data_IF_144307110256
#
_entry.id   IF_144307110256
#
_cell.length_a   1.000
_cell.length_b   1.000
_cell.length_c   1.000
_cell.angle_alpha   90.00
_cell.angle_beta   90.00
_cell.angle_gamma   90.00
#
_symmetry.space_group_name_H-M   'P 1'
#
loop_
_entity.id
_entity.type
_entity.pdbx_description
1 polymer ?
#
# COMPACT_ATOMS: atom_id res chain seq x y z
N UNK A 1 0.42 7.91 -14.06
CA UNK A 1 0.50 6.38 -15.09
C UNK A 1 0.09 7.12 -16.55
N UNK A 2 0.42 6.70 -17.45
CA UNK A 2 -0.42 7.02 -18.90
C UNK A 2 -0.24 5.74 -19.56
N UNK A 3 -2.05 5.42 -20.38
CA UNK A 3 -2.07 4.54 -21.50
C UNK A 3 -1.77 5.39 -22.49
N UNK A 4 -0.99 4.72 -23.45
CA UNK A 4 -0.76 4.70 -24.69
C UNK A 4 -1.64 4.30 -26.00
N UNK A 5 -2.41 4.43 -26.11
CA UNK A 5 -3.51 3.45 -26.90
C UNK A 5 -3.80 4.00 -28.33
N UNK A 6 -4.63 3.15 -29.11
CA UNK A 6 -5.19 3.66 -30.15
C UNK A 6 -6.47 3.03 -30.23
N UNK A 7 -7.62 3.74 -31.02
CA UNK A 7 -8.94 3.04 -31.07
C UNK A 7 -9.40 2.22 -32.05
N UNK A 8 -8.19 2.07 -32.69
CA UNK A 8 -8.28 0.71 -34.17
C UNK A 8 -7.85 -0.64 -32.95
N UNK A 9 -7.40 -0.70 -31.87
CA UNK A 9 -6.31 -1.67 -31.87
C UNK A 9 -7.83 -2.12 -30.51
N UNK A 10 -8.13 -3.83 -30.17
CA UNK A 10 -8.78 -4.36 -29.99
C UNK A 10 -8.22 -4.15 -28.52
N UNK A 11 -6.95 -5.07 -28.01
CA UNK A 11 -6.29 -4.83 -26.56
C UNK A 11 -6.66 -3.75 -25.86
N UNK A 12 -6.89 -2.69 -26.74
CA UNK A 12 -6.58 -0.98 -25.92
C UNK A 12 -8.25 -0.90 -25.72
N UNK A 13 -8.64 -1.47 -26.52
CA UNK A 13 -10.49 -0.80 -26.09
C UNK A 13 -10.83 -2.06 -24.62
N UNK A 14 -9.83 -3.40 -24.54
CA UNK A 14 -10.46 -4.38 -23.24
C UNK A 14 -9.88 -3.71 -22.39
N UNK A 15 -8.35 -2.85 -22.34
CA UNK A 15 -7.88 -2.45 -21.51
C UNK A 15 -8.91 -1.29 -20.82
N UNK A 16 -9.51 -0.24 -21.88
CA UNK A 16 -10.00 1.24 -21.53
C UNK A 16 -10.74 0.94 -20.20
N UNK A 17 -11.77 -0.10 -20.03
CA UNK A 17 -12.64 -0.37 -18.60
C UNK A 17 -11.51 -0.43 -17.56
N UNK A 18 -10.71 -1.37 -17.70
CA UNK A 18 -9.64 -1.52 -16.33
C UNK A 18 -9.40 -0.11 -16.13
N UNK A 19 -8.96 0.60 -16.86
CA UNK A 19 -7.97 1.42 -16.80
C UNK A 19 -8.62 2.75 -16.14
N UNK A 20 -10.05 2.61 -16.66
CA UNK A 20 -10.85 3.74 -15.86
C UNK A 20 -11.47 3.49 -14.49
N UNK A 21 -11.33 2.01 -14.42
CA UNK A 21 -12.02 1.56 -12.91
C UNK A 21 -10.28 1.55 -12.04
N UNK A 22 -9.16 1.51 -12.51
CA UNK A 22 -7.84 2.02 -11.84
C UNK A 22 -7.86 3.00 -11.85
N UNK A 23 -7.92 4.28 -12.47
CA UNK A 23 -8.36 5.24 -12.20
C UNK A 23 -9.24 5.74 -11.34
N UNK A 24 -10.05 5.65 -10.95
CA UNK A 24 -10.65 6.08 -10.08
C UNK A 24 -10.22 5.63 -8.40
N UNK A 25 -10.07 4.53 -8.30
CA UNK A 25 -8.98 4.10 -7.28
C UNK A 25 -7.97 4.96 -6.75
N UNK A 26 -7.19 5.31 -7.71
CA UNK A 26 -5.67 6.02 -7.87
C UNK A 26 -5.93 7.78 -7.46
N UNK A 27 -7.09 8.25 -7.28
CA UNK A 27 -6.90 9.44 -7.20
C UNK A 27 -6.73 9.92 -5.78
N UNK A 28 -6.24 11.16 -6.05
CA UNK A 28 -5.27 11.92 -5.17
C UNK A 28 -3.57 10.94 -4.78
N UNK A 29 -3.73 9.77 -5.48
CA UNK A 29 -2.59 9.37 -5.18
C UNK A 29 -1.43 9.58 -6.10
N UNK A 30 -1.90 8.75 -7.71
CA UNK A 30 -1.09 8.84 -8.60
C UNK A 30 -2.14 9.32 -9.31
N UNK A 31 -1.60 10.43 -10.49
CA UNK A 31 -2.14 10.81 -12.18
C UNK A 31 -2.35 9.99 -13.04
N UNK A 32 -3.29 10.15 -12.96
CA UNK A 32 -3.77 8.66 -14.62
C UNK A 32 -4.10 9.24 -15.69
N UNK A 33 -3.97 9.30 -16.43
CA UNK A 33 -4.06 9.76 -18.12
C UNK A 33 -3.84 8.34 -19.01
N UNK A 34 -4.12 9.08 -20.67
CA UNK A 34 -4.50 8.48 -21.72
C UNK A 34 -4.30 8.97 -22.97
N UNK A 35 -3.34 8.46 -24.30
CA UNK A 35 -2.97 9.21 -25.10
C UNK A 35 -3.83 8.49 -26.36
N UNK A 36 -4.44 8.98 -26.93
CA UNK A 36 -4.97 8.61 -28.47
C UNK A 36 -4.15 8.76 -29.24
N UNK A 37 -3.33 7.71 -29.66
CA UNK A 37 -1.67 7.76 -30.62
C UNK A 37 -2.34 7.59 -32.38
N UNK A 38 -3.79 7.39 -32.43
CA UNK A 38 -4.06 7.78 -34.05
C UNK A 38 -4.19 8.80 -33.73
N UNK A 39 -4.59 9.88 -33.09
CA UNK A 39 -4.89 11.30 -33.27
C UNK A 39 -3.32 12.28 -33.22
N UNK A 40 -2.68 11.89 -32.30
CA UNK A 40 -1.35 12.55 -32.14
C UNK A 40 -0.68 11.41 -32.44
N UNK A 41 -0.27 10.56 -33.39
CA UNK A 41 0.79 10.08 -34.15
C UNK A 41 2.21 10.55 -33.96
N UNK A 42 1.93 11.44 -34.55
CA UNK A 42 3.73 12.05 -34.27
C UNK A 42 4.03 12.15 -33.29
N UNK A 43 3.34 13.00 -31.87
CA UNK A 43 4.15 12.58 -30.85
C UNK A 43 4.19 11.11 -30.26
N UNK A 44 3.59 10.69 -30.49
CA UNK A 44 3.70 9.04 -29.82
C UNK A 44 4.84 8.49 -30.68
N UNK A 45 5.30 9.02 -31.73
CA UNK A 45 6.44 8.52 -32.57
C UNK A 45 7.75 9.15 -31.83
N UNK A 46 7.66 10.38 -31.42
CA UNK A 46 8.95 10.84 -30.82
C UNK A 46 8.82 10.41 -29.34
N UNK A 47 7.85 10.16 -28.79
CA UNK A 47 7.80 8.89 -27.49
C UNK A 47 8.26 7.63 -27.50
N UNK A 48 8.72 7.42 -28.73
CA UNK A 48 9.29 5.90 -29.06
C UNK A 48 8.07 4.66 -28.71
N UNK A 49 6.84 4.86 -29.02
CA UNK A 49 5.29 4.49 -28.57
C UNK A 49 5.64 3.35 -29.88
N UNK A 50 5.99 1.82 -29.46
CA UNK A 50 6.01 0.86 -30.72
C UNK A 50 4.85 -0.01 -30.90
N UNK A 51 3.99 0.00 -29.99
CA UNK A 51 3.27 -1.00 -29.82
C UNK A 51 2.03 -0.83 -28.96
N UNK A 52 0.22 -0.93 -28.84
CA UNK A 52 -0.69 -0.53 -28.53
C UNK A 52 -0.90 -1.68 -27.70
N UNK A 53 -1.55 -1.62 -26.34
CA UNK A 53 -1.85 -0.23 -25.30
C UNK A 53 -0.48 -0.70 -24.57
N UNK A 54 0.52 0.66 -24.75
CA UNK A 54 1.83 1.00 -23.90
C UNK A 54 1.49 1.89 -22.76
N UNK A 55 1.81 0.89 -21.52
CA UNK A 55 1.43 1.38 -20.44
C UNK A 55 2.81 1.91 -19.87
N UNK A 56 2.43 3.42 -19.07
CA UNK A 56 3.96 3.85 -18.53
C UNK A 56 3.35 4.36 -17.16
N UNK A 57 4.23 3.80 -16.05
CA UNK A 57 4.50 4.91 -14.87
C UNK A 57 5.81 6.01 -15.16
N UNK A 58 5.84 7.21 -14.15
CA UNK A 58 6.76 8.07 -14.61
C UNK A 58 7.18 8.75 -13.25
N UNK A 59 8.03 8.02 -12.35
CA UNK A 59 8.12 8.53 -10.85
C UNK A 59 8.71 9.96 -10.90
N UNK A 60 8.14 10.68 -9.80
CA UNK A 60 9.16 11.70 -9.38
C UNK A 60 10.60 12.02 -9.83
N UNK A 61 10.73 13.26 -10.10
CA UNK A 61 12.28 13.15 -10.56
C UNK A 61 13.02 12.92 -9.48
N UNK A 62 13.85 11.59 -9.57
CA UNK A 62 14.76 11.02 -9.48
C UNK A 62 16.44 11.43 -9.83
N UNK A 63 17.28 12.08 -9.26
CA UNK A 63 18.37 12.40 -9.51
C UNK A 63 19.61 11.29 -10.35
N UNK A 64 18.87 9.99 -10.52
CA UNK A 64 19.45 9.12 -10.79
C UNK A 64 18.44 8.02 -11.83
N UNK A 65 17.58 8.07 -12.15
CA UNK A 65 16.16 7.33 -12.20
C UNK A 65 15.87 7.51 -14.46
N UNK A 66 15.99 5.94 -14.41
CA UNK A 66 14.74 6.37 -15.92
C UNK A 66 13.81 7.02 -16.01
N UNK A 67 13.53 7.60 -16.83
CA UNK A 67 12.10 8.60 -17.37
C UNK A 67 10.69 7.93 -17.29
N UNK A 68 11.03 6.68 -17.89
CA UNK A 68 9.98 6.06 -17.32
C UNK A 68 10.00 4.36 -16.99
N UNK A 69 8.99 3.65 -17.08
CA UNK A 69 8.80 2.33 -16.48
C UNK A 69 7.93 2.10 -17.23
N UNK A 70 7.96 0.96 -17.90
CA UNK A 70 7.02 0.41 -18.81
C UNK A 70 6.45 -0.90 -18.33
N UNK A 71 5.08 -0.93 -18.35
CA UNK A 71 4.09 -2.20 -17.70
C UNK A 71 4.25 -3.30 -18.63
N UNK A 72 5.01 -4.46 -18.32
CA UNK A 72 5.64 -5.54 -18.93
C UNK A 72 4.43 -6.98 -18.58
N UNK A 73 3.87 -6.73 -17.80
CA UNK A 73 3.23 -7.65 -16.50
C UNK A 73 2.05 -8.97 -17.78
N UNK A 74 1.83 -9.77 -17.87
CA UNK A 74 0.57 -10.26 -18.57
C UNK A 74 -0.81 -10.01 -18.08
N UNK A 75 -1.46 -9.76 -16.34
CA UNK A 75 -2.31 -9.48 -16.21
C UNK A 75 -2.45 -7.90 -16.60
N UNK A 76 -3.81 -7.37 -16.95
CA UNK A 76 -4.13 -5.98 -17.20
C UNK A 76 -5.20 -5.47 -17.01
N UNK A 77 -5.70 -5.85 -15.66
CA UNK A 77 -7.31 -5.69 -15.00
C UNK A 77 -6.51 -4.68 -14.09
N UNK A 78 -7.71 -3.88 -14.21
CA UNK A 78 -7.67 -2.50 -12.82
C UNK A 78 -6.56 -2.87 -11.82
N UNK A 79 -6.67 -4.20 -10.55
CA UNK A 79 -6.21 -4.50 -9.50
C UNK A 79 -4.59 -4.42 -10.08
N UNK A 80 -4.37 -5.62 -10.90
CA UNK A 80 -2.83 -5.75 -11.24
C UNK A 80 -2.00 -4.24 -11.46
N UNK A 81 -2.62 -3.56 -12.23
CA UNK A 81 -2.41 -2.35 -12.62
C UNK A 81 -1.74 -1.30 -11.55
N UNK A 82 -2.66 -1.33 -10.79
CA UNK A 82 -3.08 -0.53 -9.50
C UNK A 82 -2.03 -0.86 -8.72
N UNK A 83 -2.11 -2.01 -8.09
CA UNK A 83 -0.49 -2.31 -7.60
C UNK A 83 0.71 -2.22 -8.22
N UNK A 84 0.75 -2.53 -9.50
CA UNK A 84 1.97 -2.08 -10.24
C UNK A 84 1.99 -0.48 -9.89
N UNK A 85 1.69 0.30 -10.12
CA UNK A 85 1.32 1.96 -9.95
C UNK A 85 1.97 2.02 -8.46
N UNK A 86 1.48 1.52 -7.56
CA UNK A 86 1.70 2.06 -6.42
C UNK A 86 3.20 1.20 -6.02
N UNK A 87 3.53 0.24 -6.48
CA UNK A 87 4.74 -0.06 -6.14
C UNK A 87 5.97 0.50 -6.40
N UNK A 88 5.68 2.11 -7.01
CA UNK A 88 6.67 2.95 -7.60
C UNK A 88 6.75 3.93 -6.10
N UNK A 89 5.48 3.94 -5.59
CA UNK A 89 5.40 5.10 -4.40
C UNK A 89 6.43 5.01 -3.16
N UNK A 90 7.14 6.02 -2.71
CA UNK A 90 8.13 5.39 -1.72
C UNK A 90 7.54 5.32 -0.71
N UNK A 91 8.42 4.18 -0.24
CA UNK A 91 7.84 3.15 1.19
C UNK A 91 7.53 4.44 2.66
N UNK A 92 6.29 4.60 2.95
CA UNK A 92 6.03 5.14 4.04
C UNK A 92 5.85 4.35 5.46
N UNK A 93 6.07 3.17 5.71
CA UNK A 93 6.32 1.79 6.34
C UNK A 93 7.48 1.71 6.89
N UNK A 94 7.93 1.72 8.40
CA UNK A 94 9.27 1.36 8.83
C UNK A 94 9.29 -0.37 8.94
N UNK A 95 10.86 -0.68 8.25
CA UNK A 95 11.22 -1.99 8.67
C UNK A 95 11.73 -2.40 9.93
N UNK A 96 10.89 -2.93 10.36
CA UNK A 96 11.24 -3.10 12.02
C UNK A 96 12.01 -4.60 12.12
N UNK A 97 12.88 -4.03 13.30
CA UNK A 97 14.16 -5.66 13.58
C UNK A 97 13.16 -6.00 15.18
N UNK A 98 13.62 -6.84 15.40
CA UNK A 98 13.29 -7.20 16.72
C UNK A 98 13.54 -6.49 18.34
N UNK A 99 14.33 -5.67 17.81
CA UNK A 99 14.86 -4.42 19.05
C UNK A 99 14.03 -3.23 18.77
N UNK A 100 13.80 -2.81 17.25
CA UNK A 100 12.95 -1.49 17.05
C UNK A 100 11.24 -1.91 17.30
N UNK A 101 11.02 -2.77 17.32
CA UNK A 101 9.49 -3.63 17.33
C UNK A 101 9.69 -3.48 18.64
N UNK A 102 10.08 -4.06 19.75
CA UNK A 102 9.78 -3.55 20.95
C UNK A 102 9.91 -2.41 21.53
N UNK A 103 10.66 -1.64 21.15
CA UNK A 103 11.21 -0.29 21.38
C UNK A 103 10.01 0.90 21.53
N UNK A 104 10.25 0.77 19.79
CA UNK A 104 9.23 1.42 19.13
C UNK A 104 7.59 1.02 19.19
N UNK A 105 7.16 0.12 19.46
CA UNK A 105 6.10 -0.87 18.99
C UNK A 105 6.02 -1.18 20.61
N UNK A 106 6.36 -1.59 21.37
CA UNK A 106 6.05 -2.39 22.40
C UNK A 106 5.94 -1.54 23.38
N UNK A 107 6.89 -0.56 23.87
CA UNK A 107 7.38 0.14 25.22
C UNK A 107 7.55 1.47 24.61
N UNK A 108 6.75 2.00 22.74
CA UNK A 108 6.62 3.11 22.67
C UNK A 108 5.59 4.26 22.94
N UNK A 109 4.76 5.14 22.77
CA UNK A 109 3.97 6.12 22.89
C UNK A 109 3.03 6.52 21.98
N UNK A 110 3.24 5.65 21.09
CA UNK A 110 2.31 6.11 19.23
C UNK A 110 1.65 4.59 19.29
N UNK A 111 0.27 4.95 18.42
CA UNK A 111 -0.49 3.81 18.12
C UNK A 111 0.13 3.42 16.73
N UNK A 112 0.41 1.77 16.17
CA UNK A 112 0.88 1.22 15.53
C UNK A 112 0.13 0.10 14.52
N UNK A 113 -0.05 0.42 13.39
CA UNK A 113 -0.07 -0.82 12.64
C UNK A 113 1.20 -1.60 11.95
N UNK A 114 1.08 -2.95 12.34
CA UNK A 114 2.35 -3.83 11.34
C UNK A 114 1.81 -4.60 10.84
N UNK A 115 2.60 -4.68 9.80
CA UNK A 115 2.23 -5.94 9.07
C UNK A 115 3.61 -6.80 8.63
N UNK A 116 2.99 -8.64 9.88
CA UNK A 116 3.78 -9.11 9.20
C UNK A 116 3.96 -9.79 8.42
N UNK A 117 5.12 -10.08 7.29
CA UNK A 117 5.30 -11.14 6.20
C UNK A 117 6.42 -11.34 6.24
N UNK A 118 7.00 -12.23 4.81
CA UNK A 118 7.79 -12.79 4.77
C UNK A 118 8.41 -13.09 3.20
N UNK A 119 9.45 -12.50 2.56
CA UNK A 119 9.45 -11.81 1.28
C UNK A 119 8.74 -12.86 0.18
N UNK A 120 9.16 -13.97 0.67
CA UNK A 120 9.29 -14.99 -0.42
C UNK A 120 7.62 -15.52 -0.86
N UNK A 121 6.84 -14.74 0.07
CA UNK A 121 5.27 -15.18 0.30
C UNK A 121 4.23 -14.23 -0.85
N UNK A 122 3.86 -14.96 -1.96
CA UNK A 122 3.11 -14.49 -2.80
C UNK A 122 1.99 -13.27 -2.59
N UNK A 123 1.11 -13.67 -1.89
CA UNK A 123 0.47 -13.12 -0.86
C UNK A 123 0.83 -12.13 -0.24
N UNK A 124 1.55 -11.53 0.25
CA UNK A 124 2.31 -10.66 1.06
C UNK A 124 3.09 -9.57 0.01
N UNK A 125 3.04 -9.94 -1.28
CA UNK A 125 4.39 -9.19 -1.99
C UNK A 125 3.04 -8.39 -2.87
N UNK A 126 1.49 -9.27 -2.87
CA UNK A 126 0.19 -8.51 -3.36
C UNK A 126 0.11 -7.02 -2.71
N UNK A 127 0.31 -7.51 -1.36
CA UNK A 127 -0.52 -6.61 -0.27
C UNK A 127 0.83 -5.97 -0.05
N UNK A 128 1.54 -5.97 -0.28
CA UNK A 128 2.75 -5.03 0.37
C UNK A 128 2.23 -3.40 0.14
N UNK A 129 2.47 -3.50 -1.75
CA UNK A 129 1.77 -1.96 -1.98
C UNK A 129 0.69 -1.40 -1.54
N UNK A 130 -0.67 -2.15 -1.02
CA UNK A 130 -2.18 -2.15 -0.27
C UNK A 130 -1.44 -1.37 1.31
N UNK A 131 -0.65 -2.16 1.77
CA UNK A 131 -0.23 -1.61 3.37
C UNK A 131 0.64 -0.36 3.52
N UNK A 132 1.42 -0.23 2.22
CA UNK A 132 2.00 1.29 1.94
C UNK A 132 1.30 2.44 1.47
N UNK A 133 0.10 1.79 0.72
CA UNK A 133 -0.90 2.78 0.75
C UNK A 133 -1.92 3.12 2.16
N UNK A 134 -2.05 1.81 2.53
CA UNK A 134 -2.52 2.45 4.31
C UNK A 134 -1.44 2.98 5.46
N UNK A 135 -0.27 2.92 5.24
CA UNK A 135 0.42 3.47 5.90
C UNK A 135 0.60 5.08 5.74
N UNK A 136 0.17 5.49 4.54
CA UNK A 136 0.46 7.07 3.77
C UNK A 136 -1.41 7.51 4.42
N UNK A 137 -2.40 6.77 3.95
CA UNK A 137 -3.80 7.39 4.64
C UNK A 137 -3.68 7.63 6.57
N UNK A 138 -2.83 6.85 7.17
CA UNK A 138 -3.01 6.93 8.81
C UNK A 138 -1.92 7.55 8.99
N UNK A 139 -1.23 8.59 8.28
CA UNK A 139 -0.13 8.87 8.23
C UNK A 139 -0.37 10.14 9.75
N UNK A 140 0.45 10.47 10.61
CA UNK A 140 -0.08 11.49 11.75
C UNK A 140 -0.49 10.79 12.80
N UNK A 141 -1.85 10.32 12.59
CA UNK A 141 -2.41 9.50 13.45
C UNK A 141 -2.11 7.88 14.03
N UNK A 142 -1.05 6.97 13.34
CA UNK A 142 -0.60 5.74 13.47
C UNK A 142 0.43 5.57 12.68
N UNK A 143 1.55 5.08 13.28
CA UNK A 143 2.54 4.64 12.71
C UNK A 143 2.48 3.17 11.91
N UNK A 144 2.79 3.44 11.21
CA UNK A 144 3.07 1.68 10.09
C UNK A 144 4.72 0.93 10.21
N UNK A 145 4.55 -0.27 10.28
CA UNK A 145 5.75 -1.07 10.53
C UNK A 145 5.61 -2.49 9.87
N UNK A 146 6.64 -2.74 9.12
CA UNK A 146 6.83 -4.06 8.63
C UNK A 146 7.96 -4.91 9.18
N UNK A 147 7.42 -6.40 9.58
CA UNK A 147 8.12 -7.40 10.32
C UNK A 147 8.55 -8.55 9.42
N UNK A 148 9.53 -8.90 9.16
CA UNK A 148 10.03 -9.92 8.40
C UNK A 148 10.48 -10.98 8.81
N UNK A 149 9.04 -12.04 8.89
CA UNK A 149 9.27 -13.13 9.66
C UNK A 149 10.08 -14.79 8.91
N UNK A 150 10.75 -14.54 7.83
CA UNK A 150 11.78 -15.32 7.77
C UNK A 150 13.34 -14.78 8.44
N UNK A 151 13.39 -13.39 8.67
CA UNK A 151 14.46 -12.72 9.07
C UNK A 151 14.21 -13.21 10.84
N UNK A 152 13.48 -12.55 11.25
CA UNK A 152 12.91 -12.80 12.14
C UNK A 152 11.78 -13.20 13.04
N UNK A 153 11.67 -14.92 12.82
CA UNK A 153 11.00 -15.91 13.29
C UNK A 153 10.57 -16.06 14.55
N UNK A 154 11.17 -15.58 15.41
CA UNK A 154 11.04 -15.98 17.27
C UNK A 154 10.13 -14.36 17.54
N UNK A 155 10.23 -13.32 17.04
CA UNK A 155 9.41 -12.21 17.50
C UNK A 155 7.87 -12.70 16.89
N UNK A 156 7.98 -13.24 15.40
CA UNK A 156 6.85 -13.22 14.80
C UNK A 156 5.68 -15.00 15.74
N UNK A 157 6.09 -15.54 15.96
CA UNK A 157 6.09 -16.44 16.49
C UNK A 157 5.43 -16.29 18.19
N UNK A 158 6.09 -15.12 18.97
CA UNK A 158 5.97 -14.47 20.25
C UNK A 158 4.87 -13.56 19.97
N UNK A 159 4.59 -13.22 18.90
CA UNK A 159 3.67 -12.31 18.56
C UNK A 159 2.23 -13.42 17.76
N UNK A 160 2.88 -14.52 17.84
CA UNK A 160 1.41 -15.14 17.27
C UNK A 160 0.92 -15.36 15.92
N UNK A 161 1.96 -14.71 15.30
CA UNK A 161 1.71 -14.98 13.62
C UNK A 161 1.43 -16.69 13.28
N UNK A 162 0.57 -16.91 12.75
CA UNK A 162 0.22 -18.17 12.12
C UNK A 162 0.24 -17.91 10.79
N UNK A 163 -0.01 -16.92 9.84
CA UNK A 163 -0.14 -16.79 8.59
C UNK A 163 0.33 -15.50 7.88
N UNK A 164 0.80 -15.92 6.57
CA UNK A 164 1.60 -14.40 5.92
C UNK A 164 0.68 -13.91 4.87
N UNK A 165 0.17 -12.72 4.54
CA UNK A 165 0.77 -11.91 5.65
C UNK A 165 -0.77 -11.64 7.04
N UNK A 166 -0.30 -11.56 8.12
CA UNK A 166 -0.95 -10.84 9.34
C UNK A 166 -1.01 -9.49 9.52
N UNK A 167 -1.65 -8.55 9.67
CA UNK A 167 -1.82 -7.64 10.28
C UNK A 167 -2.44 -7.53 11.27
N UNK A 168 -1.65 -6.73 12.23
CA UNK A 168 -2.14 -6.20 13.63
C UNK A 168 -1.82 -4.63 14.17
N UNK A 169 -2.96 -4.54 14.77
CA UNK A 169 -2.95 -3.01 15.64
C UNK A 169 -2.59 -2.97 17.00
N UNK A 170 -1.91 -1.94 17.66
CA UNK A 170 -1.28 -1.88 18.84
C UNK A 170 -1.81 -0.45 19.29
N UNK A 171 -2.61 -0.62 19.86
CA UNK A 171 -2.58 1.13 20.06
C UNK A 171 -2.08 1.33 20.98
N UNK A 172 -1.84 2.78 21.64
CA UNK A 172 -1.27 3.02 22.58
C UNK A 172 -2.13 2.85 24.03
N UNK A 173 -1.55 2.04 24.93
CA UNK A 173 -2.81 2.04 25.76
C UNK A 173 -1.78 2.89 27.34
N UNK A 174 -2.32 3.34 28.22
CA UNK A 174 -1.26 3.18 29.46
C UNK A 174 -0.94 1.93 30.11
N UNK A 175 -1.67 1.60 30.10
CA UNK A 175 -1.47 -0.37 30.66
C UNK A 175 -0.67 -0.70 29.85
N UNK A 176 0.54 -2.28 30.05
CA UNK A 176 1.48 -2.15 29.44
C UNK A 176 1.20 -3.19 28.06
N UNK A 177 1.45 -2.55 26.68
CA UNK A 177 1.08 -3.60 25.61
C UNK A 177 1.26 -4.51 25.80
N UNK A 178 0.33 -5.31 25.40
CA UNK A 178 0.54 -7.11 25.01
C UNK A 178 1.47 -7.27 23.56
N UNK A 179 2.18 -8.40 23.84
CA UNK A 179 2.71 -8.22 22.38
C UNK A 179 1.65 -9.31 21.12
N UNK A 180 0.80 -9.39 21.33
CA UNK A 180 0.00 -9.96 20.65
C UNK A 180 -1.11 -9.04 19.72
N UNK A 181 -0.96 -7.83 20.06
CA UNK A 181 -1.72 -7.06 19.50
C UNK A 181 -3.01 -7.17 19.05
N UNK A 182 -4.06 -6.61 18.07
CA UNK A 182 -5.44 -6.65 17.68
C UNK A 182 -5.07 -7.29 15.88
N UNK A 183 -5.81 -8.20 16.09
CA UNK A 183 -5.46 -8.67 14.27
C UNK A 183 -6.50 -7.71 13.57
N UNK A 184 -6.28 -7.38 12.09
CA UNK A 184 -7.16 -7.14 11.38
C UNK A 184 -7.08 -7.95 10.08
N UNK A 185 -8.18 -8.18 9.41
CA UNK A 185 -8.69 -9.71 8.61
C UNK A 185 -8.51 -8.82 7.07
N UNK A 186 -9.11 -7.93 6.75
CA UNK A 186 -8.58 -7.20 5.77
C UNK A 186 -7.76 -6.65 4.98
N UNK A 187 -7.70 -6.75 4.20
CA UNK A 187 -5.89 -6.31 2.92
C UNK A 187 -6.74 -5.14 2.25
N UNK A 188 -7.61 -4.64 2.58
CA UNK A 188 -8.09 -3.32 1.52
C UNK A 188 -8.00 -1.84 2.64
N UNK A 189 -6.97 -1.52 1.94
CA UNK A 189 -6.43 -0.03 3.06
C UNK A 189 -7.43 0.86 3.50
N UNK A 190 -8.49 1.12 2.68
CA UNK A 190 -9.26 2.06 3.25
C UNK A 190 -10.31 1.43 4.15
N UNK A 191 -10.63 -0.01 4.07
CA UNK A 191 -11.50 -0.84 5.39
C UNK A 191 -10.40 -0.87 6.57
N UNK A 192 -9.19 -1.26 6.34
CA UNK A 192 -8.46 -0.94 7.36
C UNK A 192 -8.08 0.39 8.08
N UNK A 193 -7.77 1.28 7.39
CA UNK A 193 -7.96 2.74 7.77
C UNK A 193 -9.36 3.27 8.82
N UNK A 194 -10.50 2.97 8.07
CA UNK A 194 -11.39 3.38 8.79
C UNK A 194 -12.18 2.14 10.12
N UNK A 195 -11.52 1.11 10.22
CA UNK A 195 -11.56 -0.07 11.45
C UNK A 195 -10.29 0.74 12.43
N UNK A 196 -9.29 1.31 11.98
CA UNK A 196 -8.31 1.63 12.89
C UNK A 196 -9.06 2.89 13.23
N UNK A 197 -9.91 3.66 13.00
CA UNK A 197 -10.38 5.43 13.08
C UNK A 197 -11.01 4.71 14.18
N UNK A 198 -12.02 3.80 13.67
CA UNK A 198 -13.27 3.36 14.89
C UNK A 198 -12.38 3.08 16.22
N UNK A 199 -11.67 2.46 16.59
CA UNK A 199 -10.99 2.03 17.43
C UNK A 199 -10.42 3.29 17.98
N UNK A 200 -9.70 4.12 17.68
CA UNK A 200 -9.03 5.43 18.17
C UNK A 200 -10.34 5.98 18.95
N UNK A 201 -11.48 6.47 18.33
CA UNK A 201 -12.64 6.62 18.64
C UNK A 201 -12.80 6.50 19.46
N UNK A 202 -13.40 4.83 19.95
CA UNK A 202 -13.64 4.29 21.00
C UNK A 202 -12.93 4.87 22.79
N UNK A 203 -11.57 4.62 22.18
CA UNK A 203 -9.83 4.68 22.90
C UNK A 203 -10.21 6.02 23.77
N UNK A 204 -10.59 6.88 22.83
CA UNK A 204 -10.66 8.53 23.50
C UNK A 204 -11.86 8.27 24.36
N UNK A 205 -13.09 8.19 23.77
CA UNK A 205 -14.20 8.03 24.91
C UNK A 205 -14.14 7.07 25.93
N UNK A 206 -13.35 6.17 26.40
CA UNK A 206 -13.23 5.43 27.15
C UNK A 206 -12.39 5.86 28.74
N UNK A 207 -11.05 6.71 27.78
CA UNK A 207 -10.10 7.59 28.44
C UNK A 207 -10.70 9.18 29.24
N UNK A 208 -12.02 9.38 28.41
CA UNK A 208 -12.17 10.70 29.05
C UNK A 208 -14.06 9.87 30.21
N UNK A 209 -14.52 8.73 30.05
CA UNK A 209 -15.00 8.67 30.99
C UNK A 209 -14.86 8.08 32.60
N UNK A 210 -13.34 7.35 32.19
CA UNK A 210 -12.68 7.38 33.15
C UNK A 210 -12.13 8.36 33.90
N UNK A 211 -11.89 9.81 33.32
CA UNK A 211 -11.57 10.93 34.18
C UNK A 211 -12.72 11.48 34.90
N UNK A 212 -13.83 11.46 34.20
CA UNK A 212 -15.19 12.48 34.79
C UNK A 212 -15.56 11.64 35.80
N UNK A 213 -15.46 9.74 36.21
CA UNK A 213 -15.34 9.43 37.32
C UNK A 213 -14.57 9.24 38.22
N UNK A 214 -13.48 10.05 38.54
CA UNK A 214 -12.60 10.64 39.33
C UNK A 214 -12.51 12.02 39.78
#
# INVERSE_FOLDING_TARGET
>A
MVDFYSPWCHPCQVLMPEWKRMARTLTGLINVGSIDCQQYHSFCAEENVQRYPEIRFYPPKSSKGYQYHSYNGWNRDAYSLRIWGLGFLPQASIDLTPQTFNEKVLQGKNHWVVDFYAPWCGPCQNFAPEFELLARMIKGKVKAGKVDCQAYAQICQKAGIRAYPTVKFYPYETAKRNIWGEQIDSRDAKEIANLIYEKLESLQKDGKRNKDEL
#
